data_IF_944588069100
#
_entry.id   IF_944588069100
#
_cell.length_a   1.000
_cell.length_b   1.000
_cell.length_c   1.000
_cell.angle_alpha   90.00
_cell.angle_beta   90.00
_cell.angle_gamma   90.00
#
_symmetry.space_group_name_H-M   'P 1'
#
loop_
_entity.id
_entity.type
_entity.pdbx_description
1 polymer ?
#
# COMPACT_ATOMS: atom_id res chain seq x y z
N UNK A 1 18.92 29.04 -10.49
CA UNK A 1 18.13 29.30 -11.87
C UNK A 1 16.58 28.26 -10.73
N UNK A 2 15.34 28.83 -10.16
CA UNK A 2 14.66 28.43 -9.82
C UNK A 2 13.31 26.97 -10.09
N UNK A 3 13.30 26.60 -8.92
CA UNK A 3 12.70 25.12 -8.96
C UNK A 3 11.45 25.56 -9.42
N UNK A 4 11.27 24.94 -10.98
CA UNK A 4 9.66 24.83 -11.82
C UNK A 4 9.14 23.95 -11.41
N UNK A 5 7.56 23.98 -10.58
CA UNK A 5 7.02 23.42 -11.22
C UNK A 5 6.91 22.00 -10.00
N UNK A 6 6.38 21.97 -8.71
CA UNK A 6 5.93 21.24 -7.87
C UNK A 6 4.44 20.72 -8.17
N UNK A 7 4.13 19.67 -8.79
CA UNK A 7 3.17 18.92 -9.48
C UNK A 7 1.84 19.21 -8.58
N UNK A 8 0.35 19.07 -8.39
CA UNK A 8 -0.46 19.60 -7.16
C UNK A 8 -0.72 18.38 -6.33
N UNK A 9 -0.67 19.10 -5.42
CA UNK A 9 -1.10 18.44 -3.82
C UNK A 9 -0.90 16.28 -3.52
N UNK A 10 0.09 16.09 -4.44
CA UNK A 10 0.23 14.36 -4.56
C UNK A 10 0.05 14.11 -3.00
N UNK A 11 0.78 15.10 -1.60
CA UNK A 11 1.45 14.50 -0.56
C UNK A 11 0.42 14.72 0.88
N UNK A 12 -0.52 15.20 0.74
CA UNK A 12 -1.02 15.87 1.83
C UNK A 12 -2.11 14.67 2.56
N UNK A 13 -2.48 14.01 2.05
CA UNK A 13 -2.89 12.82 2.77
C UNK A 13 -2.07 12.05 3.42
N UNK A 14 -1.13 11.84 2.77
CA UNK A 14 -0.05 10.79 3.30
C UNK A 14 1.09 11.63 4.12
N UNK A 15 1.43 12.52 3.89
CA UNK A 15 1.88 13.58 4.78
C UNK A 15 1.05 13.67 6.59
N UNK A 16 -0.30 13.97 6.13
CA UNK A 16 -1.47 14.44 7.05
C UNK A 16 -1.07 12.62 8.26
N UNK A 17 -1.19 11.62 7.83
CA UNK A 17 -1.21 10.78 8.59
C UNK A 17 0.40 10.31 8.91
N UNK A 18 1.26 10.77 8.14
CA UNK A 18 2.75 10.26 8.71
C UNK A 18 2.56 11.23 9.90
N UNK A 19 2.56 12.56 10.08
CA UNK A 19 2.74 13.86 10.90
C UNK A 19 1.92 13.01 12.30
N UNK A 20 0.65 12.87 11.65
CA UNK A 20 0.02 11.67 13.00
C UNK A 20 -0.01 10.70 13.55
N UNK A 21 1.17 10.03 12.86
CA UNK A 21 1.74 8.26 13.44
C UNK A 21 2.47 8.78 14.69
N UNK A 22 3.69 9.80 15.20
CA UNK A 22 4.35 9.78 16.20
C UNK A 22 3.76 10.29 17.52
N UNK A 23 2.30 10.56 17.57
CA UNK A 23 1.43 10.88 18.30
C UNK A 23 0.83 10.12 18.83
N UNK A 24 0.80 8.73 17.88
CA UNK A 24 -0.29 7.80 18.89
C UNK A 24 0.31 6.60 19.43
N UNK A 25 -0.37 6.77 20.65
CA UNK A 25 0.40 5.51 21.62
C UNK A 25 0.27 4.28 20.98
N UNK A 26 -0.12 3.60 19.84
CA UNK A 26 -0.09 2.04 19.37
C UNK A 26 1.01 2.69 18.14
N UNK A 27 2.04 1.86 18.00
CA UNK A 27 2.84 1.53 16.76
C UNK A 27 1.55 1.27 15.67
N UNK A 28 1.66 2.43 14.42
CA UNK A 28 1.24 2.54 13.13
C UNK A 28 1.93 2.38 12.02
N UNK A 29 1.74 1.55 11.53
CA UNK A 29 2.19 0.87 10.26
C UNK A 29 0.88 1.51 8.65
N UNK A 30 1.50 1.62 7.73
CA UNK A 30 0.50 2.09 6.60
C UNK A 30 0.98 1.09 5.44
N UNK A 31 -0.25 1.06 4.78
CA UNK A 31 0.09 0.65 2.89
C UNK A 31 -0.32 1.80 2.09
N UNK A 32 0.69 2.20 1.23
CA UNK A 32 0.85 3.34 0.28
C UNK A 32 -0.61 2.89 -0.83
N UNK A 33 -0.96 3.74 -1.19
CA UNK A 33 -2.43 3.81 -2.42
C UNK A 33 -1.31 3.69 -3.13
N UNK A 34 -1.38 2.64 -4.30
CA UNK A 34 -1.39 2.95 -6.00
C UNK A 34 -1.58 4.18 -6.38
N UNK A 35 -2.61 4.65 -6.11
CA UNK A 35 -3.42 5.98 -6.59
C UNK A 35 -3.29 7.11 -5.93
N UNK A 36 -2.62 7.76 -6.43
CA UNK A 36 -1.54 9.44 -5.74
C UNK A 36 -2.76 9.85 -4.78
N UNK A 37 -3.98 10.17 -4.59
CA UNK A 37 -5.04 10.63 -4.07
C UNK A 37 -5.19 10.02 -2.95
N UNK A 38 -4.44 8.93 -2.95
CA UNK A 38 -5.22 7.90 -1.82
C UNK A 38 -7.02 8.06 -1.86
N UNK A 39 -7.49 7.30 -1.04
CA UNK A 39 -8.93 8.00 -0.96
C UNK A 39 -9.53 9.10 -0.64
N UNK A 40 -8.60 10.37 -1.07
CA UNK A 40 -9.62 11.77 -1.22
C UNK A 40 -10.78 11.52 -2.27
N UNK A 41 -10.30 10.43 -3.09
CA UNK A 41 -10.62 10.83 -4.35
C UNK A 41 -11.15 9.27 -4.56
N UNK A 42 -12.87 8.70 -4.65
CA UNK A 42 -13.91 7.68 -5.24
C UNK A 42 -13.82 7.10 -6.23
N UNK A 43 -13.71 6.38 -6.90
CA UNK A 43 -12.71 5.46 -7.23
C UNK A 43 -11.34 6.47 -7.19
N UNK A 44 -10.21 6.08 -7.08
CA UNK A 44 -8.92 6.23 -6.47
C UNK A 44 -8.27 6.50 -7.42
N UNK A 45 -8.23 5.26 -8.82
CA UNK A 45 -7.93 4.69 -9.90
C UNK A 45 -9.17 5.18 -11.18
N UNK A 46 -8.76 5.75 -12.01
CA UNK A 46 -10.02 6.61 -13.09
C UNK A 46 -9.12 6.91 -13.92
N UNK A 47 -7.85 7.05 -14.46
CA UNK A 47 -7.01 6.58 -15.71
C UNK A 47 -5.83 6.06 -15.12
N UNK A 48 -5.07 5.97 -15.89
CA UNK A 48 -3.38 5.35 -15.71
C UNK A 48 -2.81 6.49 -15.33
N UNK A 49 -3.14 7.98 -15.47
CA UNK A 49 -2.09 8.99 -14.72
C UNK A 49 -2.32 9.15 -13.74
N UNK A 50 -3.31 8.24 -13.12
CA UNK A 50 -3.32 8.30 -11.55
C UNK A 50 -2.66 7.63 -11.13
N UNK A 51 -1.39 6.95 -11.52
CA UNK A 51 -0.28 6.36 -11.05
C UNK A 51 0.97 7.01 -11.16
N UNK A 52 1.43 7.72 -10.47
CA UNK A 52 2.59 8.43 -9.96
C UNK A 52 3.78 7.05 -9.64
N UNK A 53 4.76 6.52 -10.77
CA UNK A 53 5.60 5.60 -9.78
C UNK A 53 6.86 6.40 -9.23
N UNK A 54 7.28 7.45 -9.68
CA UNK A 54 8.43 7.78 -9.32
C UNK A 54 8.12 8.49 -7.80
N UNK A 55 6.50 9.37 -7.78
CA UNK A 55 6.25 9.78 -6.60
C UNK A 55 6.22 8.68 -5.55
N UNK A 56 5.52 7.40 -5.73
CA UNK A 56 5.97 6.44 -4.98
C UNK A 56 6.74 5.81 -4.38
N UNK A 57 7.95 5.66 -5.18
CA UNK A 57 9.09 5.44 -5.42
C UNK A 57 9.78 5.94 -3.80
N UNK A 58 9.69 8.04 -4.09
CA UNK A 58 10.38 8.88 -3.56
C UNK A 58 9.08 8.66 -1.88
N UNK A 59 7.88 8.67 -2.07
CA UNK A 59 7.22 8.80 -0.54
C UNK A 59 7.86 7.18 0.29
N UNK A 60 7.98 5.86 0.05
CA UNK A 60 8.35 4.78 0.29
C UNK A 60 9.32 4.85 0.83
N UNK A 61 10.52 5.25 0.04
CA UNK A 61 12.06 5.56 0.54
C UNK A 61 12.11 6.17 1.52
N UNK A 62 11.50 7.61 1.75
CA UNK A 62 11.29 8.49 2.63
C UNK A 62 10.49 8.08 4.11
N UNK A 63 10.10 6.85 3.94
CA UNK A 63 9.06 6.70 5.15
C UNK A 63 9.01 4.79 4.96
N UNK A 64 10.26 4.35 4.94
CA UNK A 64 10.20 2.42 5.09
C UNK A 64 9.99 2.24 6.44
N UNK A 65 10.01 2.96 7.50
CA UNK A 65 9.99 2.94 9.20
C UNK A 65 8.33 2.55 8.75
N UNK A 66 7.46 3.43 8.45
CA UNK A 66 5.61 3.38 8.62
C UNK A 66 5.03 2.89 7.69
N UNK A 67 5.65 2.86 6.42
CA UNK A 67 4.82 1.66 5.01
C UNK A 67 5.17 0.62 4.81
N UNK A 68 4.55 -0.38 4.95
CA UNK A 68 4.99 -1.58 4.46
C UNK A 68 4.26 -2.68 3.85
N UNK A 69 3.73 -1.75 2.68
CA UNK A 69 3.10 -2.58 1.55
C UNK A 69 2.54 -1.64 0.95
N UNK A 70 2.43 -1.87 -0.60
CA UNK A 70 1.46 -0.90 -1.68
C UNK A 70 -0.17 -1.92 -1.81
N UNK A 71 -1.00 -0.84 -1.54
CA UNK A 71 -2.44 -0.96 -1.71
C UNK A 71 -2.91 -0.55 -2.65
N UNK A 72 -4.14 -1.84 -3.34
CA UNK A 72 -4.27 -1.81 -4.74
C UNK A 72 -6.08 -1.73 -4.03
N UNK A 73 -6.70 -1.32 -4.68
CA UNK A 73 -8.48 -1.29 -4.83
C UNK A 73 -8.80 -1.59 -6.02
N UNK A 74 -9.19 -3.11 -6.03
CA UNK A 74 -10.26 -3.37 -7.60
C UNK A 74 -11.33 -3.23 -7.86
N UNK A 75 -11.33 -1.98 -7.67
CA UNK A 75 -13.17 -1.32 -7.49
C UNK A 75 -13.12 -0.09 -8.57
N UNK A 76 -14.23 -0.01 -9.45
CA UNK A 76 -14.19 1.60 -10.28
C UNK A 76 -14.20 0.81 -11.76
N UNK A 77 -14.55 1.50 -12.71
CA UNK A 77 -14.82 1.49 -14.39
C UNK A 77 -13.61 1.34 -14.87
N UNK A 78 -12.63 1.87 -14.09
CA UNK A 78 -10.93 0.69 -14.83
C UNK A 78 -10.99 -0.60 -14.52
N UNK A 79 -11.48 -1.17 -13.88
CA UNK A 79 -11.32 -2.46 -13.20
C UNK A 79 -11.22 -3.41 -14.39
N UNK A 80 -12.81 -3.29 -14.74
CA UNK A 80 -12.88 -4.50 -16.34
C UNK A 80 -11.76 -4.34 -17.47
N UNK A 81 -11.46 -3.49 -17.74
CA UNK A 81 -10.49 -3.00 -19.11
C UNK A 81 -9.21 -3.01 -18.44
N UNK A 82 -8.56 -2.24 -17.77
CA UNK A 82 -6.89 -2.38 -17.25
C UNK A 82 -6.88 -2.79 -15.89
N UNK A 83 -7.63 -3.84 -15.36
CA UNK A 83 -6.94 -4.17 -13.86
C UNK A 83 -6.02 -4.95 -13.79
N UNK A 84 -6.16 -5.99 -14.85
CA UNK A 84 -5.26 -6.88 -14.76
C UNK A 84 -3.41 -6.34 -14.79
N UNK A 85 -3.34 -5.32 -16.22
CA UNK A 85 -2.38 -4.55 -16.41
C UNK A 85 -1.76 -3.55 -15.27
N UNK A 86 -2.63 -3.17 -13.68
CA UNK A 86 -2.45 -2.03 -12.83
C UNK A 86 -1.91 -3.05 -11.45
N UNK A 87 -2.54 -3.88 -11.62
CA UNK A 87 -2.15 -5.05 -10.68
C UNK A 87 -0.52 -5.61 -11.21
N UNK A 88 -0.85 -5.36 -12.54
CA UNK A 88 1.03 -6.22 -12.98
C UNK A 88 1.86 -5.19 -12.59
N UNK A 89 1.58 -3.44 -12.64
CA UNK A 89 2.30 -2.45 -12.87
C UNK A 89 2.61 -2.24 -11.28
N UNK A 90 1.28 -2.67 -10.57
CA UNK A 90 1.92 -2.52 -8.68
C UNK A 90 2.83 -3.50 -8.38
N UNK A 91 2.51 -4.93 -8.90
CA UNK A 91 3.75 -5.73 -8.46
C UNK A 91 5.17 -5.79 -8.90
N UNK A 92 5.21 -4.57 -10.49
CA UNK A 92 6.71 -4.87 -10.62
C UNK A 92 6.86 -3.48 -9.67
N UNK A 93 6.42 -2.54 -9.29
CA UNK A 93 6.92 -1.54 -8.11
C UNK A 93 7.41 -1.68 -6.73
N UNK A 94 6.10 -2.75 -6.16
CA UNK A 94 6.21 -3.40 -4.66
C UNK A 94 7.42 -4.41 -4.97
N UNK A 95 8.11 -5.08 -6.08
CA UNK A 95 9.13 -5.80 -6.09
C UNK A 95 10.25 -5.10 -6.15
N UNK A 96 10.24 -4.38 -7.01
CA UNK A 96 11.19 -2.96 -6.66
C UNK A 96 11.73 -2.55 -5.37
N UNK A 97 10.73 -2.09 -4.98
CA UNK A 97 10.70 -1.49 -3.48
C UNK A 97 10.95 -2.37 -2.41
N UNK A 98 11.02 -4.47 -3.04
CA UNK A 98 10.72 -4.83 -1.71
C UNK A 98 9.73 -4.92 -0.70
N UNK A 99 8.57 -4.94 -1.20
CA UNK A 99 7.33 -4.93 -0.35
C UNK A 99 6.20 -5.81 -0.91
N UNK A 100 5.32 -5.82 -0.20
CA UNK A 100 4.52 -6.80 -0.65
C UNK A 100 3.00 -5.91 -0.77
N UNK A 101 2.24 -6.35 -1.56
CA UNK A 101 0.97 -5.86 -2.40
C UNK A 101 -0.32 -6.27 -1.08
N UNK A 102 -1.15 -5.51 -1.40
CA UNK A 102 -2.69 -5.32 -0.40
C UNK A 102 -3.49 -5.22 -1.19
N UNK A 103 -4.15 -6.17 -2.05
CA UNK A 103 -5.04 -6.32 -3.26
C UNK A 103 -6.52 -5.94 -2.36
N UNK A 104 -7.56 -4.93 -2.64
CA UNK A 104 -9.02 -5.05 -2.25
C UNK A 104 -10.07 -6.00 -3.10
N UNK A 105 -10.24 -7.31 -2.86
CA UNK A 105 -11.54 -7.22 -3.92
C UNK A 105 -12.86 -6.96 -3.19
N UNK A 106 -14.00 -7.13 -4.23
CA UNK A 106 -15.57 -7.06 -4.30
C UNK A 106 -15.65 -5.46 -4.76
N UNK A 107 -16.30 -5.46 -6.00
CA UNK A 107 -17.18 -4.02 -6.17
C UNK A 107 -18.40 -4.44 -6.35
N UNK A 108 -19.33 -3.45 -6.06
CA UNK A 108 -20.43 -3.49 -6.05
C UNK A 108 -21.45 -3.45 -7.52
N UNK A 109 -20.71 -2.36 -7.94
CA UNK A 109 -20.82 -1.67 -9.32
C UNK A 109 -20.61 -2.62 -10.44
N UNK A 110 -19.51 -3.89 -10.22
CA UNK A 110 -18.89 -4.29 -11.46
C UNK A 110 -19.44 -5.67 -11.51
N UNK A 111 -20.38 -6.27 -11.92
CA UNK A 111 -20.87 -7.81 -12.06
C UNK A 111 -19.89 -8.65 -12.32
N UNK A 112 -18.63 -8.17 -13.10
CA UNK A 112 -17.72 -8.85 -14.14
C UNK A 112 -16.34 -8.99 -12.73
N UNK A 113 -16.27 -8.48 -11.79
CA UNK A 113 -15.19 -8.51 -10.63
C UNK A 113 -15.00 -9.21 -10.38
N UNK A 114 -16.25 -10.91 -10.47
CA UNK A 114 -15.85 -12.19 -9.85
C UNK A 114 -14.21 -12.94 -11.16
N UNK A 115 -14.55 -12.14 -12.18
CA UNK A 115 -13.85 -12.52 -13.57
C UNK A 115 -12.56 -11.72 -13.73
N UNK A 116 -12.37 -10.53 -12.94
CA UNK A 116 -11.13 -10.35 -12.47
C UNK A 116 -10.29 -10.72 -11.58
N UNK A 117 -11.13 -10.78 -10.44
CA UNK A 117 -10.68 -11.88 -9.24
C UNK A 117 -9.58 -12.87 -9.55
N UNK A 118 -10.13 -14.06 -10.55
CA UNK A 118 -10.14 -15.28 -11.09
C UNK A 118 -8.67 -15.16 -11.84
N UNK A 119 -8.65 -13.75 -12.41
CA UNK A 119 -7.55 -13.69 -13.35
C UNK A 119 -6.12 -12.86 -12.51
N UNK A 120 -6.65 -12.14 -11.45
CA UNK A 120 -5.75 -11.18 -10.91
C UNK A 120 -4.97 -12.55 -9.91
N UNK A 121 -5.44 -13.89 -9.42
CA UNK A 121 -4.86 -14.96 -8.34
C UNK A 121 -3.45 -15.07 -8.70
N UNK A 122 -3.72 -15.84 -10.40
CA UNK A 122 -1.73 -15.86 -10.46
C UNK A 122 -1.37 -15.35 -10.49
N UNK A 123 -1.45 -13.68 -10.27
CA UNK A 123 -0.62 -12.40 -10.11
C UNK A 123 0.01 -12.30 -9.22
N UNK A 124 -0.56 -12.92 -7.97
CA UNK A 124 -0.08 -12.38 -6.55
C UNK A 124 1.05 -13.66 -6.23
N UNK A 125 1.85 -13.45 -5.50
CA UNK A 125 3.19 -14.44 -4.72
C UNK A 125 3.06 -14.32 -3.66
N UNK A 126 3.80 -15.25 -3.20
CA UNK A 126 4.17 -15.72 -1.60
C UNK A 126 4.34 -14.33 -0.38
N UNK A 127 3.70 -13.67 0.00
CA UNK A 127 3.88 -12.75 0.42
C UNK A 127 3.21 -11.41 0.43
N UNK A 128 1.81 -11.39 -0.63
CA UNK A 128 0.79 -10.64 -0.83
C UNK A 128 -0.20 -11.06 -0.09
N UNK A 129 -0.96 -9.53 0.29
CA UNK A 129 -2.44 -9.88 0.92
C UNK A 129 -3.76 -9.98 -0.05
N UNK A 130 -4.42 -10.78 0.32
CA UNK A 130 -5.84 -10.62 -0.60
C UNK A 130 -6.81 -9.96 0.74
N UNK A 131 -7.65 -8.74 0.25
CA UNK A 131 -8.35 -8.58 1.33
C UNK A 131 -10.04 -8.78 0.91
N UNK A 132 -10.48 -8.93 1.88
CA UNK A 132 -12.48 -9.10 1.57
C UNK A 132 -12.77 -10.23 0.96
N UNK A 133 -12.33 -11.33 1.44
CA UNK A 133 -11.94 -12.44 0.90
C UNK A 133 -13.01 -13.19 0.71
N UNK A 134 -14.05 -12.86 1.86
CA UNK A 134 -15.33 -13.25 2.02
C UNK A 134 -16.69 -12.15 1.79
N UNK A 135 -16.36 -11.15 0.94
CA UNK A 135 -17.54 -9.97 0.01
C UNK A 135 -18.61 -10.92 -0.12
N UNK A 136 -19.60 -9.94 0.09
CA UNK A 136 -20.69 -10.70 -0.32
C UNK A 136 -21.31 -9.90 -2.00
N UNK A 137 -20.07 -8.76 -1.75
CA UNK A 137 -20.26 -8.37 -3.27
C UNK A 137 -19.90 -9.22 -4.49
N UNK A 138 -20.28 -8.72 -5.50
CA UNK A 138 -19.13 -9.22 -7.33
C UNK A 138 -17.65 -9.29 -6.62
N UNK A 139 -16.84 -10.37 -7.16
CA UNK A 139 -15.48 -10.29 -6.60
C UNK A 139 -15.10 -10.90 -5.58
N UNK A 140 -16.32 -12.01 -5.38
CA UNK A 140 -15.58 -12.74 -3.89
C UNK A 140 -14.92 -13.96 -4.24
N UNK A 141 -14.45 -14.23 -3.01
CA UNK A 141 -12.89 -15.54 -3.60
C UNK A 141 -13.98 -16.73 -2.78
N UNK A 142 -15.25 -16.72 -3.02
CA UNK A 142 -16.02 -17.64 -3.26
C UNK A 142 -16.85 -18.02 -4.62
N UNK A 143 -17.19 -19.23 -4.83
CA UNK A 143 -17.89 -19.43 -6.22
C UNK A 143 -19.29 -19.49 -5.55
N UNK A 144 -20.41 -19.46 -6.86
CA UNK A 144 -21.95 -19.26 -6.84
C UNK A 144 -22.01 -20.52 -5.92
N UNK A 145 -21.98 -21.13 -5.24
CA UNK A 145 -22.33 -22.58 -4.42
C UNK A 145 -21.53 -22.50 -3.03
N UNK A 146 -20.79 -21.05 -2.45
CA UNK A 146 -20.03 -20.81 -1.33
C UNK A 146 -18.84 -21.09 -0.99
N UNK A 147 -18.50 -22.21 -2.05
CA UNK A 147 -16.79 -23.03 -2.14
C UNK A 147 -15.49 -22.06 -2.36
N UNK A 148 -14.72 -22.08 -1.67
CA UNK A 148 -13.67 -21.57 -2.20
C UNK A 148 -12.57 -21.70 -3.60
N UNK A 149 -12.49 -20.46 -4.48
CA UNK A 149 -12.40 -20.85 -6.15
C UNK A 149 -10.70 -21.60 -5.49
N UNK A 150 -10.82 -22.81 -6.55
CA UNK A 150 -9.78 -23.66 -6.90
C UNK A 150 -8.65 -23.00 -6.84
N UNK A 151 -8.56 -21.99 -7.36
CA UNK A 151 -7.67 -20.80 -7.62
C UNK A 151 -6.44 -20.63 -6.35
N UNK A 152 -7.34 -20.45 -4.63
CA UNK A 152 -6.98 -20.40 -3.82
C UNK A 152 -6.21 -22.23 -2.77
N UNK A 153 -6.55 -22.71 -3.62
CA UNK A 153 -6.39 -23.94 -2.70
C UNK A 153 -5.31 -24.45 -2.10
N UNK A 154 -4.47 -23.79 -3.09
CA UNK A 154 -3.06 -23.85 -1.90
C UNK A 154 -2.65 -22.80 -1.17
N UNK A 155 -3.42 -21.77 -1.03
CA UNK A 155 -3.15 -20.00 -0.41
C UNK A 155 -3.36 -20.91 0.96
N UNK A 156 -2.27 -19.91 1.82
CA UNK A 156 -2.45 -20.76 3.45
C UNK A 156 -2.60 -19.16 3.21
N UNK A 157 -3.68 -19.68 4.67
CA UNK A 157 -4.43 -18.24 5.24
C UNK A 157 -3.81 -18.03 6.63
N UNK A 158 -3.06 -16.91 6.51
CA UNK A 158 -2.32 -16.69 7.69
C UNK A 158 -3.01 -15.39 8.94
N UNK A 159 -3.21 -15.58 10.01
CA UNK A 159 -3.35 -14.88 10.69
C UNK A 159 -2.04 -13.11 10.48
N UNK A 160 -3.19 -11.97 10.22
CA UNK A 160 -2.47 -10.58 10.16
C UNK A 160 -1.77 -10.33 11.49
N UNK A 161 -2.06 -10.96 12.64
CA UNK A 161 -1.48 -10.75 13.82
C UNK A 161 -0.11 -11.49 13.88
N UNK A 162 -0.09 -12.94 13.07
CA UNK A 162 1.23 -13.47 13.38
C UNK A 162 2.39 -12.67 12.39
N UNK A 163 2.02 -12.12 11.26
CA UNK A 163 3.22 -11.57 10.56
C UNK A 163 3.80 -9.90 11.18
N UNK A 164 3.03 -9.56 11.53
CA UNK A 164 3.63 -8.54 12.63
C UNK A 164 5.22 -8.41 13.41
N UNK A 165 4.41 -9.64 14.10
CA UNK A 165 5.82 -10.27 14.41
C UNK A 165 6.94 -11.15 14.11
N UNK A 166 6.47 -11.47 12.79
CA UNK A 166 7.51 -11.94 11.85
C UNK A 166 8.74 -11.27 11.23
N UNK A 167 7.79 -9.50 11.21
CA UNK A 167 8.91 -8.43 10.62
C UNK A 167 9.60 -7.95 11.30
N UNK A 168 9.19 -8.14 13.33
CA UNK A 168 10.62 -7.97 14.18
C UNK A 168 11.35 -8.66 13.90
N UNK A 169 11.49 -9.64 12.79
CA UNK A 169 12.78 -10.36 12.88
C UNK A 169 13.54 -9.46 11.79
N UNK A 170 13.38 -8.58 11.06
CA UNK A 170 14.19 -7.80 10.19
C UNK A 170 14.90 -6.59 10.28
N UNK A 171 15.02 -6.56 11.03
CA UNK A 171 16.06 -5.91 12.05
C UNK A 171 17.09 -6.29 13.37
N UNK A 172 18.37 -6.47 13.42
CA UNK A 172 19.32 -5.10 13.09
C UNK A 172 19.92 -4.99 12.08
N UNK A 173 20.44 -3.98 11.64
CA UNK A 173 21.40 -3.60 10.93
C UNK A 173 21.90 -2.92 12.10
N UNK A 174 22.81 -3.48 13.31
CA UNK A 174 23.41 -2.71 13.70
C UNK A 174 24.09 -3.90 14.75
N UNK A 175 24.99 -4.63 14.63
CA UNK A 175 26.33 -5.42 15.12
C UNK A 175 27.41 -4.60 15.08
N UNK A 176 27.21 -3.48 15.99
CA UNK A 176 28.30 -2.53 16.26
C UNK A 176 28.38 -2.82 17.98
N UNK A 177 29.26 -3.46 18.27
CA UNK A 177 29.83 -3.75 19.89
C UNK A 177 30.87 -2.41 20.10
N UNK A 178 30.69 -1.90 21.36
CA UNK A 178 31.66 -1.21 22.24
C UNK A 178 31.22 0.51 21.64
N UNK A 179 30.76 0.86 21.91
CA UNK A 179 30.90 2.21 22.77
C UNK A 179 30.94 3.40 22.47
N UNK A 180 30.22 4.53 21.74
CA UNK A 180 30.05 5.60 22.04
C UNK A 180 28.67 6.75 22.22
N UNK A 181 28.00 6.85 22.91
CA UNK A 181 26.80 7.73 23.54
C UNK A 181 27.36 9.29 22.81
N UNK A 182 26.22 9.75 21.74
CA UNK A 182 25.84 11.64 21.34
C UNK A 182 24.88 11.65 20.86
N UNK A 183 24.17 12.15 21.76
CA UNK A 183 22.87 12.55 20.72
C UNK A 183 22.63 13.02 19.36
N UNK A 184 21.95 12.75 18.31
CA UNK A 184 22.59 13.69 16.86
C UNK A 184 21.19 14.73 17.24
N UNK A 185 21.65 15.82 17.08
CA UNK A 185 20.56 17.10 16.79
C UNK A 185 19.97 16.40 15.51
N UNK A 186 18.64 17.11 15.53
CA UNK A 186 17.83 17.53 13.73
C UNK A 186 18.63 18.46 13.72
N UNK A 187 18.62 17.88 11.68
CA UNK A 187 18.77 19.45 11.30
C UNK A 187 18.45 20.52 10.61
N UNK A 188 16.60 20.31 10.93
CA UNK A 188 15.95 21.36 10.44
C UNK A 188 16.14 23.04 11.28
N UNK A 189 16.60 24.54 11.02
CA UNK A 189 16.55 25.24 11.88
C UNK A 189 14.56 25.78 11.82
N UNK A 190 14.73 25.64 13.20
CA UNK A 190 13.08 26.81 13.95
C UNK A 190 12.58 27.91 12.93
N UNK A 191 11.73 27.35 11.95
CA UNK A 191 11.28 28.48 11.41
C UNK A 191 9.57 28.68 11.50
N UNK A 192 9.37 29.05 13.00
CA UNK A 192 8.15 29.82 13.42
C UNK A 192 8.65 29.94 14.96
N UNK A 193 9.14 31.32 15.31
CA UNK A 193 9.16 32.04 16.40
C UNK A 193 7.70 32.56 15.95
N UNK A 194 6.83 32.35 16.98
CA UNK A 194 5.54 33.18 17.16
C UNK A 194 5.93 34.82 17.16
N UNK A 195 5.46 35.70 16.47
CA UNK A 195 4.83 37.05 17.41
C UNK A 195 3.85 37.09 17.93
N UNK A 196 4.25 37.73 19.37
CA UNK A 196 3.37 38.36 20.03
C UNK A 196 3.36 40.24 20.26
#
# INVERSE_FOLDING_TARGET
MPASEVKPDFGRTVYDLLYAIPSSRTTVYCFLNLGSLGLATSPELRSRDDIDVDAIVCTVEANRDSIKGIKVRMVGKLMPTSGVEILATANKIAKELQLPIMVHIGDPDNPTAGVLTRQMLPLLETGDILTHVFTAKPGSALDANGKVLPELKDWRVEDQQERLELTKMIAPALAIRSGIATPARSPYPALFANPG
#
